data_IF_303613352814
#
_entry.id   IF_303613352814
#
_cell.length_a   1.000
_cell.length_b   1.000
_cell.length_c   1.000
_cell.angle_alpha   90.00
_cell.angle_beta   90.00
_cell.angle_gamma   90.00
#
_symmetry.space_group_name_H-M   'P 1'
#
loop_
_entity.id
_entity.type
_entity.pdbx_description
1 polymer ?
#
# COMPACT_ATOMS: atom_id res chain seq x y z
N UNK A 1 -9.39 -19.76 -15.67
CA UNK A 1 -8.13 -19.85 -15.17
C UNK A 1 -8.57 -19.56 -13.45
N UNK A 2 -8.35 -21.47 -12.58
CA UNK A 2 -9.31 -21.15 -11.51
C UNK A 2 -8.44 -20.04 -10.38
N UNK A 3 -9.15 -19.21 -10.34
CA UNK A 3 -8.46 -17.94 -9.31
C UNK A 3 -7.68 -18.26 -8.19
N UNK A 4 -6.39 -18.45 -8.09
CA UNK A 4 -5.70 -18.92 -7.09
C UNK A 4 -6.28 -18.68 -5.63
N UNK A 5 -6.62 -19.19 -4.31
CA UNK A 5 -6.90 -18.71 -3.48
C UNK A 5 -5.77 -17.65 -3.00
N UNK A 6 -4.03 -17.78 -3.05
CA UNK A 6 -3.34 -16.46 -3.06
C UNK A 6 -4.06 -15.43 -3.86
N UNK A 7 -4.52 -15.29 -4.65
CA UNK A 7 -5.20 -13.73 -5.24
C UNK A 7 -6.28 -13.18 -4.23
N UNK A 8 -6.75 -13.83 -3.78
CA UNK A 8 -8.57 -13.66 -3.05
C UNK A 8 -8.08 -13.55 -1.61
N UNK A 9 -6.76 -14.14 -0.78
CA UNK A 9 -5.82 -13.87 0.08
C UNK A 9 -5.21 -12.43 -0.10
N UNK A 10 -4.29 -12.23 -1.23
CA UNK A 10 -4.09 -10.90 -1.67
C UNK A 10 -5.01 -9.69 -1.51
N UNK A 11 -6.27 -9.77 -2.19
CA UNK A 11 -7.27 -8.52 -1.83
C UNK A 11 -7.94 -8.57 -0.83
N UNK A 12 -7.54 -9.83 0.41
CA UNK A 12 -8.43 -9.68 1.57
C UNK A 12 -7.58 -8.79 2.40
N UNK A 13 -6.22 -8.98 2.16
CA UNK A 13 -4.94 -8.18 2.94
C UNK A 13 -5.52 -6.95 2.74
N UNK A 14 -5.56 -6.19 1.36
CA UNK A 14 -5.60 -5.01 1.12
C UNK A 14 -6.57 -4.13 1.79
N UNK A 15 -7.35 -4.94 2.47
CA UNK A 15 -8.99 -4.08 3.28
C UNK A 15 -8.44 -4.00 4.32
N UNK A 16 -6.96 -4.53 4.88
CA UNK A 16 -7.12 -4.32 6.40
C UNK A 16 -5.33 -3.61 6.71
N UNK A 17 -5.31 -2.50 7.10
CA UNK A 17 -3.91 -2.40 8.31
C UNK A 17 -3.27 -3.55 9.28
N UNK A 18 -2.18 -3.62 8.69
CA UNK A 18 -1.89 -5.07 9.23
C UNK A 18 -0.33 -4.71 9.85
N UNK A 19 0.44 -5.01 10.40
CA UNK A 19 2.00 -4.97 11.22
C UNK A 19 3.21 -5.62 10.58
N UNK A 20 2.85 -6.10 9.21
CA UNK A 20 3.94 -6.58 8.14
C UNK A 20 4.11 -5.62 6.83
N UNK A 21 5.28 -5.52 6.90
CA UNK A 21 5.72 -4.28 5.66
C UNK A 21 5.08 -4.85 4.51
N UNK A 22 5.43 -6.74 4.10
CA UNK A 22 5.11 -6.58 2.37
C UNK A 22 4.43 -8.26 2.38
N UNK A 23 3.04 -8.40 1.50
CA UNK A 23 2.77 -8.87 1.32
C UNK A 23 3.34 -10.58 0.96
N UNK A 24 4.26 -10.11 -0.14
CA UNK A 24 4.95 -10.73 -1.07
C UNK A 24 6.24 -11.94 0.02
N UNK A 25 6.62 -11.78 0.92
CA UNK A 25 7.11 -12.53 1.55
C UNK A 25 5.89 -13.41 2.30
N UNK A 26 5.19 -12.82 2.71
CA UNK A 26 3.76 -12.95 4.04
C UNK A 26 3.28 -14.76 3.27
N UNK A 27 2.95 -14.28 1.84
CA UNK A 27 2.43 -15.11 1.38
C UNK A 27 3.08 -16.39 0.75
N UNK A 28 4.70 -16.03 0.11
CA UNK A 28 5.61 -17.43 0.02
C UNK A 28 5.64 -17.79 1.12
N UNK A 29 5.77 -17.33 2.53
CA UNK A 29 5.90 -18.12 3.93
C UNK A 29 4.81 -18.87 3.75
N UNK A 30 3.95 -18.84 3.55
CA UNK A 30 2.53 -19.67 4.31
C UNK A 30 2.37 -20.68 2.59
N UNK A 31 2.58 -20.66 1.81
CA UNK A 31 2.44 -20.81 0.51
C UNK A 31 2.40 -22.48 0.45
N UNK A 32 2.67 -23.82 1.46
CA UNK A 32 2.51 -24.59 1.69
C UNK A 32 0.91 -24.79 1.81
N UNK A 33 0.25 -23.57 2.47
CA UNK A 33 -0.95 -24.16 3.23
C UNK A 33 -1.99 -23.60 2.45
N UNK A 34 -1.41 -22.63 1.45
CA UNK A 34 -2.53 -22.30 0.28
C UNK A 34 -2.34 -22.92 -0.97
N UNK A 35 -1.46 -23.95 -0.85
CA UNK A 35 -1.56 -25.27 -1.82
C UNK A 35 -2.69 -26.25 -1.35
N UNK A 36 -2.58 -26.51 -0.12
CA UNK A 36 -4.08 -27.05 1.05
C UNK A 36 -5.55 -26.29 0.67
N UNK A 37 -5.38 -25.42 0.69
CA UNK A 37 -6.51 -24.85 0.83
C UNK A 37 -7.02 -24.48 -0.65
N UNK A 38 -8.48 -24.44 -0.65
CA UNK A 38 -9.63 -23.92 -1.90
C UNK A 38 -10.37 -23.17 -1.33
N UNK A 39 -10.82 -22.85 -0.67
CA UNK A 39 -11.67 -21.45 -0.38
C UNK A 39 -12.10 -20.46 0.70
N UNK A 40 -13.01 -19.63 0.38
CA UNK A 40 -13.15 -18.35 1.72
C UNK A 40 -12.95 -19.07 3.03
N UNK A 41 -13.65 -20.31 3.16
CA UNK A 41 -13.96 -20.46 4.64
C UNK A 41 -12.62 -21.60 4.76
N UNK A 42 -11.71 -21.38 4.26
CA UNK A 42 -10.36 -21.71 4.27
C UNK A 42 -8.98 -20.36 5.59
N UNK A 43 -9.87 -19.50 5.11
CA UNK A 43 -9.06 -18.74 6.06
C UNK A 43 -8.99 -18.59 7.47
N UNK A 44 -10.17 -19.26 8.51
CA UNK A 44 -10.44 -19.78 9.32
C UNK A 44 -9.35 -20.60 9.99
N UNK A 45 -8.90 -21.99 8.58
CA UNK A 45 -8.50 -23.20 8.62
C UNK A 45 -7.11 -22.55 8.52
N UNK A 46 -7.00 -21.75 7.76
CA UNK A 46 -5.06 -21.45 7.43
C UNK A 46 -4.80 -20.86 8.61
N UNK A 47 -5.54 -19.96 9.44
CA UNK A 47 -5.58 -19.35 11.08
C UNK A 47 -5.08 -20.53 11.82
N UNK A 48 -5.58 -21.12 11.85
CA UNK A 48 -5.19 -22.56 12.84
C UNK A 48 -4.13 -22.93 12.61
N UNK A 49 -4.06 -23.27 11.17
CA UNK A 49 -2.83 -24.19 10.55
C UNK A 49 -1.28 -23.91 10.91
N UNK A 50 -1.38 -22.17 10.54
CA UNK A 50 -0.60 -21.48 11.34
C UNK A 50 0.38 -21.25 12.02
N UNK A 51 -0.68 -21.35 13.29
CA UNK A 51 -0.20 -21.53 14.65
C UNK A 51 0.14 -22.46 15.20
N UNK A 52 -0.87 -23.87 14.62
CA UNK A 52 0.22 -25.17 14.98
C UNK A 52 1.50 -25.40 14.05
N UNK A 53 1.61 -24.86 13.17
CA UNK A 53 2.94 -25.38 12.18
C UNK A 53 4.33 -24.38 13.19
N UNK A 54 3.81 -23.72 14.31
CA UNK A 54 4.63 -22.64 14.62
C UNK A 54 5.11 -23.09 16.45
N UNK A 55 4.22 -24.28 16.65
CA UNK A 55 4.23 -24.11 17.81
C UNK A 55 5.44 -25.05 18.29
N UNK A 56 6.55 -25.73 17.75
CA UNK A 56 7.48 -26.29 18.31
C UNK A 56 8.97 -25.39 17.33
N UNK A 57 8.68 -24.58 16.87
CA UNK A 57 9.81 -23.43 15.86
C UNK A 57 10.36 -21.95 16.89
N UNK A 58 11.07 -21.81 16.85
CA UNK A 58 11.95 -20.25 16.89
C UNK A 58 10.44 -19.00 17.62
N UNK A 59 11.45 -18.29 18.33
CA UNK A 59 10.34 -17.16 19.24
C UNK A 59 9.65 -16.35 17.92
N UNK A 60 10.61 -16.09 16.74
CA UNK A 60 10.16 -15.18 15.42
C UNK A 60 9.46 -16.16 14.72
N UNK A 61 9.32 -17.46 14.16
CA UNK A 61 8.45 -17.90 13.48
C UNK A 61 6.94 -18.17 14.54
N UNK A 62 7.27 -18.23 15.79
CA UNK A 62 6.05 -17.98 16.89
C UNK A 62 5.29 -16.55 16.89
N UNK A 63 6.28 -15.45 16.57
CA UNK A 63 5.63 -14.34 16.80
C UNK A 63 4.81 -14.11 15.46
N UNK A 64 5.48 -14.20 14.14
CA UNK A 64 4.83 -14.28 13.21
C UNK A 64 3.69 -15.10 12.93
N UNK A 65 3.05 -16.22 13.09
CA UNK A 65 2.35 -17.05 13.25
C UNK A 65 1.28 -16.64 13.89
N UNK A 66 1.40 -15.95 15.16
CA UNK A 66 0.60 -15.19 16.03
C UNK A 66 -0.03 -13.82 15.57
N UNK A 67 1.01 -13.03 15.10
CA UNK A 67 0.70 -11.79 14.13
C UNK A 67 -0.69 -12.31 12.93
N UNK A 68 -0.10 -13.03 12.08
CA UNK A 68 -0.37 -14.23 11.05
C UNK A 68 -2.04 -14.28 11.28
N UNK A 69 -2.11 -14.98 12.52
CA UNK A 69 -3.45 -15.62 12.95
C UNK A 69 -4.55 -14.49 13.17
N UNK A 70 -3.80 -13.55 14.26
CA UNK A 70 -4.88 -12.40 14.50
C UNK A 70 -5.49 -11.85 13.20
N UNK A 71 -4.57 -11.68 12.66
CA UNK A 71 -4.59 -11.07 10.77
C UNK A 71 -5.67 -11.54 10.11
N UNK A 72 -5.47 -13.00 9.70
CA UNK A 72 -6.45 -13.59 9.22
C UNK A 72 -7.95 -13.87 9.98
N UNK A 73 -7.88 -13.80 11.42
CA UNK A 73 -9.34 -13.83 12.14
C UNK A 73 -9.90 -12.56 11.69
N UNK A 74 -9.30 -11.80 11.95
CA UNK A 74 -9.88 -10.23 11.49
C UNK A 74 -10.54 -10.17 9.99
N UNK A 75 -9.68 -10.90 8.99
CA UNK A 75 -9.83 -10.75 7.87
C UNK A 75 -11.25 -11.68 7.82
N UNK A 76 -11.26 -13.11 8.34
CA UNK A 76 -12.35 -13.91 8.02
C UNK A 76 -13.60 -12.84 8.76
N UNK A 77 -13.63 -12.28 10.21
CA UNK A 77 -15.08 -11.32 10.40
C UNK A 77 -15.01 -10.66 8.97
N UNK A 78 -14.16 -9.74 8.49
CA UNK A 78 -14.80 -8.87 7.51
C UNK A 78 -15.15 -9.72 6.64
N UNK A 79 -15.26 -10.62 5.98
CA UNK A 79 -15.67 -11.33 5.15
C UNK A 79 -16.37 -12.13 5.27
N UNK A 80 -17.67 -12.32 6.32
CA UNK A 80 -18.37 -12.37 6.71
C UNK A 80 -19.47 -11.28 6.45
N UNK A 81 -19.38 -10.34 5.79
CA UNK A 81 -19.89 -8.97 5.70
C UNK A 81 -19.86 -9.00 4.10
N UNK A 82 -21.26 -9.46 3.57
CA UNK A 82 -21.48 -9.62 2.02
C UNK A 82 -21.05 -8.63 0.56
N UNK A 83 -21.55 -7.46 1.25
CA UNK A 83 -20.38 -6.49 0.71
C UNK A 83 -19.14 -6.41 0.10
N UNK A 84 -18.21 -6.55 1.26
CA UNK A 84 -17.08 -6.72 1.74
C UNK A 84 -16.44 -7.85 0.72
N UNK A 85 -17.16 -9.34 1.01
CA UNK A 85 -16.88 -10.24 0.17
C UNK A 85 -17.13 -10.24 -1.28
N UNK A 86 -18.01 -10.02 -1.43
CA UNK A 86 -18.14 -9.46 -2.93
C UNK A 86 -17.63 -8.52 -3.53
N UNK A 87 -17.00 -7.58 -3.38
CA UNK A 87 -15.91 -6.56 -3.87
C UNK A 87 -14.57 -7.32 -3.98
N UNK A 88 -14.24 -7.90 -2.76
CA UNK A 88 -13.27 -9.15 -3.07
C UNK A 88 -13.29 -9.57 -4.17
N UNK A 89 -14.30 -10.67 -4.42
CA UNK A 89 -14.17 -11.85 -5.09
C UNK A 89 -14.62 -10.99 -6.32
N UNK A 90 -15.15 -9.90 -6.67
CA UNK A 90 -15.20 -9.28 -7.91
C UNK A 90 -14.00 -8.76 -8.65
N UNK A 91 -12.92 -8.15 -7.35
CA UNK A 91 -11.67 -7.44 -7.82
C UNK A 91 -10.81 -8.68 -7.97
N UNK A 92 -11.11 -9.99 -7.94
CA UNK A 92 -10.14 -11.01 -8.78
C UNK A 92 -10.38 -11.09 -10.13
N UNK A 93 -11.32 -10.30 -10.88
CA UNK A 93 -11.65 -10.06 -12.44
C UNK A 93 -10.53 -9.12 -13.04
N UNK A 94 -9.35 -9.05 -12.61
CA UNK A 94 -8.43 -8.19 -12.49
C UNK A 94 -8.59 -6.96 -13.50
N UNK A 95 -8.55 -7.66 -15.18
CA UNK A 95 -8.50 -7.22 -16.00
C UNK A 95 -10.01 -6.45 -16.46
N UNK A 96 -11.09 -6.92 -16.37
CA UNK A 96 -12.31 -6.42 -16.51
C UNK A 96 -12.82 -5.22 -15.32
N UNK A 97 -11.82 -5.49 -13.83
CA UNK A 97 -12.36 -4.26 -13.02
C UNK A 97 -11.30 -3.19 -13.55
N UNK A 98 -9.96 -3.12 -14.39
CA UNK A 98 -9.06 -2.62 -14.86
C UNK A 98 -9.99 -1.46 -16.05
N UNK A 99 -10.48 -1.95 -17.14
CA UNK A 99 -11.35 -1.70 -17.70
C UNK A 99 -12.59 -0.94 -17.39
N UNK A 100 -12.93 -1.34 -16.06
CA UNK A 100 -14.15 -1.08 -15.80
C UNK A 100 -13.89 0.59 -14.87
N UNK A 101 -12.87 0.31 -14.54
CA UNK A 101 -11.89 1.71 -13.47
C UNK A 101 -11.80 2.97 -15.25
N UNK A 102 -11.34 2.62 -15.82
CA UNK A 102 -10.98 3.35 -17.26
C UNK A 102 -12.16 4.27 -17.63
N UNK A 103 -12.85 3.20 -17.42
CA UNK A 103 -14.61 3.48 -17.84
C UNK A 103 -14.78 4.97 -17.26
N UNK A 104 -14.81 4.34 -15.83
CA UNK A 104 -15.42 5.79 -15.05
C UNK A 104 -14.28 7.09 -14.85
N UNK A 105 -12.89 6.55 -14.59
CA UNK A 105 -12.16 7.50 -14.89
C UNK A 105 -12.37 8.70 -15.95
N UNK A 106 -12.79 7.75 -17.26
CA UNK A 106 -13.00 8.68 -18.60
C UNK A 106 -14.18 9.56 -18.22
N UNK A 107 -15.33 9.17 -17.78
CA UNK A 107 -16.46 9.86 -17.12
C UNK A 107 -16.13 10.66 -15.66
N UNK A 108 -14.97 10.69 -15.11
CA UNK A 108 -14.65 11.28 -14.02
C UNK A 108 -13.84 12.85 -14.81
N UNK A 109 -13.18 12.57 -15.88
CA UNK A 109 -12.44 13.53 -15.99
C UNK A 109 -13.16 14.40 -17.47
N UNK A 110 -14.31 13.86 -18.04
CA UNK A 110 -15.11 14.51 -18.70
C UNK A 110 -16.18 15.57 -17.79
N UNK A 111 -16.53 14.99 -16.91
CA UNK A 111 -17.06 15.35 -15.93
C UNK A 111 -16.51 16.86 -15.57
N UNK A 112 -15.31 16.92 -15.09
CA UNK A 112 -14.54 18.20 -14.74
C UNK A 112 -14.46 18.96 -15.79
N UNK A 113 -14.16 18.73 -17.10
CA UNK A 113 -14.27 19.60 -18.71
C UNK A 113 -12.96 19.46 -18.93
N UNK A 114 -12.69 17.85 -18.83
CA UNK A 114 -11.10 17.23 -19.37
C UNK A 114 -11.72 16.43 -20.37
N UNK A 115 -11.12 16.65 -21.87
CA UNK A 115 -11.18 15.81 -22.48
C UNK A 115 -9.86 15.47 -23.33
N UNK A 116 -10.50 13.98 -23.50
CA UNK A 116 -9.23 13.22 -23.84
C UNK A 116 -9.42 12.09 -24.51
N UNK A 117 -8.39 11.59 -25.73
CA UNK A 117 -8.87 9.90 -26.12
C UNK A 117 -8.53 9.07 -25.26
N UNK A 118 -9.69 7.97 -25.25
CA UNK A 118 -10.20 7.23 -24.15
C UNK A 118 -8.64 5.81 -24.14
N UNK A 119 -7.68 5.84 -23.45
CA UNK A 119 -6.88 5.16 -23.63
C UNK A 119 -7.50 3.94 -23.89
N UNK A 120 -6.33 2.62 -24.59
CA UNK A 120 -6.38 1.64 -24.43
C UNK A 120 -5.63 0.79 -23.43
N UNK A 121 -5.60 -0.57 -22.81
CA UNK A 121 -5.37 -0.91 -21.96
C UNK A 121 -4.59 -2.32 -22.17
N UNK A 122 -3.53 -2.27 -22.66
CA UNK A 122 -2.79 -3.94 -22.70
C UNK A 122 -2.73 -4.42 -21.94
N UNK A 123 -2.68 -5.97 -22.02
CA UNK A 123 -2.10 -6.70 -20.53
C UNK A 123 -0.72 -7.40 -21.55
N UNK A 124 0.48 -7.43 -21.14
CA UNK A 124 1.24 -7.68 -22.13
C UNK A 124 2.45 -8.62 -20.73
N UNK A 125 2.93 -9.65 -21.44
CA UNK A 125 4.01 -10.54 -21.21
C UNK A 125 5.42 -9.36 -20.92
N UNK A 126 5.44 -9.07 -22.03
CA UNK A 126 6.85 -7.93 -21.62
C UNK A 126 6.23 -6.51 -22.15
N UNK A 127 6.85 -5.49 -21.69
CA UNK A 127 6.88 -4.25 -22.31
C UNK A 127 7.46 -4.00 -23.05
N UNK A 128 6.96 -3.52 -24.58
CA UNK A 128 7.79 -2.75 -25.89
C UNK A 128 9.20 -2.46 -25.52
N UNK A 129 9.82 -2.66 -26.44
CA UNK A 129 11.17 -2.38 -26.30
C UNK A 129 11.30 -0.22 -26.70
N UNK A 130 12.09 0.16 -25.85
CA UNK A 130 13.13 -0.76 -25.10
C UNK A 130 13.06 -0.62 -23.98
N UNK A 131 11.85 -0.63 -22.95
CA UNK A 131 11.70 -1.16 -22.03
C UNK A 131 10.95 -2.46 -21.11
N UNK A 132 11.20 -3.04 -22.15
CA UNK A 132 10.89 -4.40 -22.00
C UNK A 132 11.26 -4.98 -20.24
N UNK A 133 12.56 -4.33 -19.70
CA UNK A 133 13.34 -5.32 -19.02
C UNK A 133 13.05 -4.56 -17.51
N UNK A 134 12.09 -3.17 -17.71
CA UNK A 134 11.39 -2.39 -16.62
C UNK A 134 10.97 -2.81 -15.68
N UNK A 135 11.22 -2.37 -14.42
CA UNK A 135 10.62 -3.11 -12.71
C UNK A 135 9.03 -2.41 -12.87
N UNK A 136 8.63 -1.39 -13.56
CA UNK A 136 7.39 -1.41 -13.44
C UNK A 136 5.72 -2.37 -13.73
N UNK A 137 4.75 -2.01 -12.90
CA UNK A 137 3.58 -2.65 -13.25
C UNK A 137 3.04 -2.52 -14.73
N UNK A 138 2.96 -1.15 -14.32
CA UNK A 138 2.20 -0.15 -15.52
C UNK A 138 2.88 0.42 -16.35
N UNK A 139 2.86 1.05 -17.57
CA UNK A 139 3.70 2.14 -18.21
C UNK A 139 2.09 2.86 -19.16
N UNK A 140 2.26 4.05 -19.12
CA UNK A 140 1.60 4.79 -20.27
C UNK A 140 2.66 5.54 -20.89
N UNK A 141 2.24 4.81 -22.29
CA UNK A 141 2.67 5.37 -23.53
C UNK A 141 2.24 6.27 -24.70
N UNK A 142 2.40 7.27 -24.83
CA UNK A 142 1.84 8.68 -25.31
C UNK A 142 2.43 8.52 -27.53
N UNK A 143 1.81 9.86 -28.22
CA UNK A 143 1.97 10.04 -29.29
C UNK A 143 3.47 10.09 -29.45
N UNK A 144 4.56 10.66 -28.18
CA UNK A 144 5.84 10.54 -28.41
C UNK A 144 6.26 9.44 -28.98
N UNK A 145 6.10 8.31 -27.76
CA UNK A 145 6.71 7.04 -28.05
C UNK A 145 6.50 6.33 -29.17
N UNK A 146 5.21 6.22 -29.53
CA UNK A 146 4.96 6.35 -31.14
C UNK A 146 5.90 6.61 -32.34
N UNK A 147 6.07 7.71 -31.95
CA UNK A 147 7.09 8.47 -33.36
C UNK A 147 8.69 8.39 -33.22
N UNK A 148 8.84 7.55 -31.29
CA UNK A 148 10.00 7.36 -31.50
C UNK A 148 10.43 6.16 -31.43
N UNK A 149 9.85 5.11 -30.65
CA UNK A 149 9.68 3.77 -30.58
C UNK A 149 8.86 2.74 -31.91
N UNK A 150 7.89 3.75 -32.31
CA UNK A 150 6.93 2.53 -33.17
C UNK A 150 5.49 2.13 -32.22
N UNK A 151 5.76 2.37 -30.26
CA UNK A 151 4.67 1.71 -29.52
C UNK A 151 3.58 2.48 -29.86
N UNK A 152 2.25 1.87 -29.90
CA UNK A 152 0.98 2.14 -29.91
C UNK A 152 0.56 2.59 -28.50
N UNK A 153 0.42 4.04 -28.33
CA UNK A 153 -0.21 4.51 -27.18
C UNK A 153 -1.28 3.85 -26.50
N UNK A 154 -0.78 3.76 -25.14
CA UNK A 154 -2.01 3.21 -24.08
C UNK A 154 -1.42 3.59 -22.90
N UNK A 155 -1.80 2.30 -22.06
CA UNK A 155 -1.70 2.16 -20.98
C UNK A 155 -1.42 0.20 -21.09
N UNK A 156 -0.24 0.07 -20.69
CA UNK A 156 0.57 -1.48 -20.63
C UNK A 156 0.26 -1.88 -19.23
N UNK A 157 0.20 -3.20 -19.54
CA UNK A 157 0.27 -3.60 -17.50
C UNK A 157 0.95 -4.70 -17.98
N UNK A 158 2.25 -4.90 -16.73
CA UNK A 158 2.32 -6.52 -16.81
C UNK A 158 1.84 -7.76 -16.48
N UNK A 159 1.29 -8.57 -17.20
CA UNK A 159 0.23 -9.37 -16.70
C UNK A 159 0.97 -10.48 -15.81
N UNK A 160 2.06 -10.89 -15.33
CA UNK A 160 2.52 -11.79 -13.94
C UNK A 160 2.76 -10.57 -12.77
N UNK A 161 2.80 -9.12 -12.71
CA UNK A 161 3.02 -7.90 -11.99
C UNK A 161 1.09 -7.29 -11.62
N UNK A 162 0.23 -8.18 -12.55
CA UNK A 162 -0.88 -7.66 -12.02
C UNK A 162 -1.29 -7.94 -10.55
N UNK A 163 -2.40 -7.37 -10.13
CA UNK A 163 -2.92 -7.94 -8.90
C UNK A 163 -4.22 -7.28 -8.22
N UNK A 164 -5.31 -7.84 -7.61
CA UNK A 164 -6.32 -7.08 -7.27
C UNK A 164 -6.01 -5.96 -6.58
N UNK A 165 -7.01 -4.98 -6.60
CA UNK A 165 -7.14 -3.87 -6.23
C UNK A 165 -5.89 -2.75 -7.18
N UNK A 166 -4.47 -3.24 -6.63
CA UNK A 166 -3.00 -2.60 -7.03
C UNK A 166 -3.07 -2.39 -8.67
N UNK A 167 -3.84 -3.20 -9.40
CA UNK A 167 -4.12 -2.46 -10.52
C UNK A 167 -4.92 -2.02 -10.88
N UNK A 168 -5.82 -1.33 -10.49
CA UNK A 168 -6.64 -0.30 -10.45
C UNK A 168 -5.90 0.89 -9.52
N UNK A 169 -5.58 0.63 -8.42
CA UNK A 169 -4.85 1.86 -8.33
C UNK A 169 -3.66 2.28 -9.22
N UNK A 170 -2.86 1.40 -9.79
CA UNK A 170 -1.53 1.61 -10.45
C UNK A 170 -2.37 2.82 -11.61
N UNK A 171 -3.74 2.00 -12.65
CA UNK A 171 -4.43 2.69 -13.40
C UNK A 171 -5.07 3.91 -13.34
N UNK A 172 -5.00 4.20 -11.74
CA UNK A 172 -5.39 5.57 -11.30
C UNK A 172 -3.96 6.38 -11.51
N UNK A 173 -3.20 6.16 -11.26
CA UNK A 173 -1.51 7.14 -11.24
C UNK A 173 -1.60 7.25 -12.68
N UNK A 174 -1.72 5.56 -13.80
CA UNK A 174 -1.08 5.71 -14.82
C UNK A 174 -2.39 6.86 -15.66
N UNK A 175 -3.37 6.85 -14.97
CA UNK A 175 -4.48 7.71 -16.40
C UNK A 175 -3.61 9.05 -15.91
N UNK A 176 -3.46 9.51 -14.92
CA UNK A 176 -2.99 11.10 -14.60
C UNK A 176 -2.11 11.84 -15.83
N UNK A 177 -1.18 10.44 -16.04
CA UNK A 177 -0.11 10.72 -16.86
C UNK A 177 -0.73 10.71 -18.44
N UNK A 178 -1.81 10.13 -19.27
CA UNK A 178 -3.01 9.82 -20.28
C UNK A 178 -3.39 11.34 -20.19
N UNK A 179 -4.26 11.80 -19.01
CA UNK A 179 -4.55 13.18 -18.90
C UNK A 179 -3.97 14.39 -19.33
N UNK A 180 -2.58 14.31 -18.86
CA UNK A 180 -1.25 15.40 -18.95
C UNK A 180 -0.89 15.14 -20.55
N UNK A 181 -0.71 14.24 -21.00
CA UNK A 181 0.05 13.39 -22.37
C UNK A 181 -1.06 14.21 -23.53
N UNK A 182 -2.39 14.74 -23.34
CA UNK A 182 -2.84 15.32 -24.51
C UNK A 182 -2.41 16.37 -25.02
N UNK A 183 -1.53 16.99 -24.30
CA UNK A 183 -0.89 18.42 -24.46
C UNK A 183 0.52 17.79 -25.00
N UNK A 184 0.49 17.45 -26.45
CA UNK A 184 1.97 16.68 -26.70
C UNK A 184 2.84 17.86 -26.70
N UNK A 185 3.78 18.17 -25.91
CA UNK A 185 4.70 19.23 -25.52
C UNK A 185 5.68 18.76 -25.74
N UNK A 186 6.32 16.85 -25.99
CA UNK A 186 7.89 16.82 -26.06
C UNK A 186 8.41 16.76 -24.77
N UNK A 187 7.73 17.38 -23.52
CA UNK A 187 8.34 17.81 -22.01
C UNK A 187 8.21 16.46 -21.29
N UNK A 188 9.06 15.58 -20.95
CA UNK A 188 9.00 14.49 -19.41
C UNK A 188 8.48 14.88 -18.36
N UNK A 189 8.14 14.04 -17.93
CA UNK A 189 7.11 14.54 -16.70
C UNK A 189 7.87 14.56 -15.57
N UNK A 190 7.68 15.46 -14.45
CA UNK A 190 8.16 16.16 -13.63
C UNK A 190 7.68 15.67 -12.18
N UNK A 191 8.71 15.56 -11.20
CA UNK A 191 8.09 14.96 -10.01
C UNK A 191 6.96 15.55 -9.05
N UNK A 192 6.48 17.23 -9.59
CA UNK A 192 5.04 17.00 -8.82
C UNK A 192 4.06 16.60 -9.62
N UNK A 193 3.91 16.32 -11.35
CA UNK A 193 3.03 15.41 -12.28
C UNK A 193 3.11 13.83 -11.37
N UNK A 194 4.05 13.38 -10.88
CA UNK A 194 4.33 11.89 -9.93
C UNK A 194 3.72 12.21 -8.55
N UNK A 195 3.57 13.05 -8.16
CA UNK A 195 2.91 13.59 -6.72
C UNK A 195 1.83 13.79 -6.91
N UNK A 196 0.99 14.40 -7.95
CA UNK A 196 -0.22 14.40 -8.35
C UNK A 196 -1.20 13.11 -8.60
N UNK A 197 -0.05 12.23 -9.40
CA UNK A 197 -0.77 11.03 -9.98
C UNK A 197 -0.77 10.02 -8.45
N UNK A 198 0.24 10.13 -7.67
CA UNK A 198 0.06 9.79 -6.16
C UNK A 198 -1.52 10.70 -5.42
N UNK A 199 -1.47 11.58 -5.02
CA UNK A 199 -2.54 12.20 -4.59
C UNK A 199 -3.82 12.10 -4.95
N UNK A 200 -3.95 12.42 -6.74
CA UNK A 200 -5.03 12.60 -6.81
C UNK A 200 -5.57 10.98 -7.51
N UNK A 201 -4.84 10.87 -8.32
CA UNK A 201 -5.12 9.58 -8.74
C UNK A 201 -4.98 8.43 -7.86
N UNK A 202 -4.28 7.97 -7.14
CA UNK A 202 -3.75 6.61 -6.47
C UNK A 202 -5.20 6.87 -4.68
N UNK A 203 -4.89 8.06 -4.48
CA UNK A 203 -5.82 8.59 -2.94
C UNK A 203 -7.12 8.92 -3.41
N UNK A 204 -7.09 9.64 -4.24
CA UNK A 204 -8.44 10.48 -4.68
C UNK A 204 -9.51 9.74 -5.22
N UNK A 205 -8.91 9.56 -6.89
CA UNK A 205 -10.14 8.79 -7.47
C UNK A 205 -10.17 7.22 -7.54
N UNK A 206 -8.92 6.71 -6.78
CA UNK A 206 -9.08 5.17 -6.49
C UNK A 206 -10.40 5.12 -5.10
N UNK A 207 -10.49 6.28 -4.29
CA UNK A 207 -11.35 6.57 -3.41
C UNK A 207 -12.79 6.61 -3.69
N UNK A 208 -12.89 6.89 -4.83
CA UNK A 208 -14.00 6.72 -5.38
C UNK A 208 -14.37 5.88 -6.52
N UNK A 209 -13.72 5.08 -6.61
CA UNK A 209 -14.21 3.70 -6.97
C UNK A 209 -14.12 3.01 -6.32
N UNK A 210 -13.84 2.61 -4.75
CA UNK A 210 -13.91 1.73 -3.31
C UNK A 210 -14.14 2.50 -2.34
N UNK A 211 -13.06 2.72 -1.23
CA UNK A 211 -13.35 3.58 -0.21
C UNK A 211 -11.73 4.29 0.30
N UNK A 212 -12.10 5.17 0.84
CA UNK A 212 -10.72 5.50 1.38
C UNK A 212 -9.99 4.64 2.28
N UNK A 213 -10.60 4.02 3.14
CA UNK A 213 -9.57 2.92 4.15
C UNK A 213 -8.68 1.97 3.24
N UNK A 214 -9.20 1.26 1.60
CA UNK A 214 -9.02 0.67 1.38
C UNK A 214 -8.00 1.21 0.38
N UNK A 215 -8.08 2.57 -0.25
CA UNK A 215 -7.26 2.96 -0.54
C UNK A 215 -5.75 3.62 -0.46
N UNK A 216 -6.07 4.13 1.29
CA UNK A 216 -4.90 4.13 2.23
C UNK A 216 -3.96 2.65 2.32
N UNK A 217 -4.46 1.87 2.61
CA UNK A 217 -4.19 0.49 2.90
C UNK A 217 -3.15 0.06 1.51
N UNK A 218 -3.97 0.45 0.47
CA UNK A 218 -2.90 0.01 -0.77
C UNK A 218 -2.01 0.62 -1.52
N UNK A 219 -1.80 2.02 -1.34
CA UNK A 219 -1.12 3.03 -1.13
C UNK A 219 0.30 2.52 -0.32
N UNK A 220 -0.13 2.14 0.98
CA UNK A 220 0.75 1.57 2.08
C UNK A 220 1.31 0.48 1.64
N UNK A 221 0.68 -0.39 1.02
CA UNK A 221 1.62 -1.55 0.95
C UNK A 221 2.11 -1.61 -0.72
N UNK A 222 1.80 -0.76 -1.99
CA UNK A 222 2.44 -0.60 -2.25
C UNK A 222 3.65 0.73 -1.99
N UNK A 223 3.64 1.46 -1.53
CA UNK A 223 4.51 2.65 -1.44
C UNK A 223 5.95 2.72 -0.55
N UNK A 224 4.94 2.21 1.35
CA UNK A 224 5.64 2.53 2.11
C UNK A 224 6.09 1.20 2.85
N UNK A 225 5.43 0.31 2.80
CA UNK A 225 5.61 -1.20 3.40
C UNK A 225 6.68 -1.81 3.23
N UNK A 226 7.24 -1.76 1.76
CA UNK A 226 8.68 -2.18 1.22
C UNK A 226 9.82 -1.57 2.27
N UNK A 227 11.06 -1.68 2.46
CA UNK A 227 12.51 -1.48 3.18
C UNK A 227 12.85 -1.34 1.84
N UNK A 228 13.40 -0.27 1.81
CA UNK A 228 14.99 -0.14 0.55
C UNK A 228 14.82 -0.65 -0.47
N UNK A 229 13.49 0.07 -1.47
CA UNK A 229 13.95 0.27 -2.92
C UNK A 229 13.86 1.86 -3.18
N UNK A 230 15.28 2.39 -3.74
CA UNK A 230 15.50 3.55 -3.82
C UNK A 230 14.54 4.46 -4.72
N UNK A 231 13.92 3.68 -5.65
CA UNK A 231 12.58 4.65 -6.62
C UNK A 231 11.38 4.60 -6.19
N UNK A 232 11.31 3.87 -4.95
CA UNK A 232 9.83 4.29 -4.47
C UNK A 232 10.14 5.46 -3.05
N UNK A 233 10.98 5.33 -2.74
CA UNK A 233 11.16 6.79 -1.79
C UNK A 233 11.02 8.04 -2.35
N UNK A 234 11.38 8.66 -3.86
CA UNK A 234 10.61 9.13 -4.44
C UNK A 234 9.47 9.56 -4.74
N UNK A 235 8.91 8.92 -4.31
CA UNK A 235 7.57 8.97 -4.65
C UNK A 235 6.32 9.32 -3.30
N UNK A 236 7.09 9.17 -2.46
CA UNK A 236 6.78 9.99 -0.59
C UNK A 236 7.00 11.56 -1.22
N UNK A 237 8.12 11.45 -1.36
CA UNK A 237 9.10 12.93 -1.30
C UNK A 237 7.88 13.77 -2.60
N UNK A 238 7.34 13.52 -3.85
CA UNK A 238 6.35 13.85 -5.02
C UNK A 238 5.21 13.77 -4.45
N UNK A 239 4.74 12.78 -3.59
CA UNK A 239 3.30 13.29 -2.43
C UNK A 239 3.52 14.33 -1.90
N UNK A 240 4.71 14.91 -0.87
CA UNK A 240 4.80 15.64 -0.06
C UNK A 240 4.81 16.99 -0.93
N UNK A 241 5.37 17.15 -1.94
CA UNK A 241 5.44 17.67 -3.16
C UNK A 241 4.43 18.34 -3.36
N UNK A 242 3.32 17.63 -3.90
CA UNK A 242 1.92 17.78 -4.03
C UNK A 242 0.94 18.19 -3.04
N UNK A 243 1.41 17.86 -2.15
CA UNK A 243 0.55 18.32 0.02
C UNK A 243 0.14 19.54 -0.15
N UNK A 244 0.80 20.53 -0.70
CA UNK A 244 0.13 21.87 -0.64
C UNK A 244 -0.63 22.54 -1.39
N UNK A 245 -0.70 21.66 -2.34
CA UNK A 245 -1.70 21.77 -3.26
C UNK A 245 -3.07 21.50 -3.02
N UNK A 246 -3.30 20.28 -2.01
CA UNK A 246 -4.57 19.49 -1.22
C UNK A 246 -4.79 20.67 -0.62
N UNK A 247 -3.95 20.93 0.80
CA UNK A 247 -4.02 22.13 2.10
C UNK A 247 -4.65 23.13 1.36
N UNK A 248 -4.54 23.41 -0.23
CA UNK A 248 -4.53 24.84 -0.34
C UNK A 248 -6.65 25.16 -0.80
N UNK A 249 -6.86 23.50 -1.43
CA UNK A 249 -8.41 23.36 -1.88
C UNK A 249 -8.67 22.37 -2.13
N UNK A 250 -8.39 21.55 -1.83
CA UNK A 250 -9.03 20.05 -1.55
C UNK A 250 -8.82 19.37 -3.49
N UNK A 251 -9.61 18.69 -4.05
CA UNK A 251 -8.94 18.30 -5.16
C UNK A 251 -8.98 18.96 -6.66
N UNK A 252 -9.45 20.71 -6.21
CA UNK A 252 -9.71 21.75 -7.54
C UNK A 252 -8.15 22.14 -7.84
N UNK A 253 -7.13 22.33 -6.83
CA UNK A 253 -5.79 22.76 -7.51
C UNK A 253 -5.48 21.77 -8.28
N UNK A 254 -5.54 20.06 -7.98
CA UNK A 254 -5.21 19.48 -9.09
C UNK A 254 -5.86 19.27 -10.55
N UNK A 255 -7.12 19.61 -10.81
CA UNK A 255 -7.74 19.56 -11.70
C UNK A 255 -7.69 20.79 -12.25
N UNK A 256 -7.14 22.18 -11.90
CA UNK A 256 -7.04 23.43 -12.57
C UNK A 256 -5.45 22.94 -12.99
N UNK A 257 -4.54 22.41 -12.54
CA UNK A 257 -3.47 21.91 -13.54
C UNK A 257 -3.74 20.76 -14.41
N UNK A 258 -4.43 20.24 -14.08
CA UNK A 258 -4.94 18.77 -15.14
C UNK A 258 -5.63 19.63 -16.16
N UNK A 259 -6.63 20.96 -15.98
CA UNK A 259 -6.87 21.34 -17.41
C UNK A 259 -6.05 21.94 -18.08
N UNK A 260 -5.23 22.40 -17.15
CA UNK A 260 -4.07 23.52 -18.14
C UNK A 260 -2.94 22.79 -18.76
N UNK A 261 -2.53 21.51 -18.28
CA UNK A 261 -1.70 20.73 -18.84
C UNK A 261 -0.15 21.20 -18.23
N UNK A 262 1.14 20.43 -19.18
CA UNK A 262 2.31 20.71 -18.32
C UNK A 262 2.75 21.72 -18.44
N UNK A 263 2.57 22.50 -18.68
CA UNK A 263 2.98 24.07 -18.64
C UNK A 263 2.66 25.00 -17.15
N UNK A 264 1.44 25.15 -16.73
CA UNK A 264 1.15 25.31 -16.01
C UNK A 264 1.64 24.38 -14.73
N UNK A 265 1.70 22.92 -14.96
CA UNK A 265 2.11 22.30 -13.96
C UNK A 265 3.75 22.36 -13.35
N UNK A 266 4.73 23.10 -14.67
CA UNK A 266 5.84 23.13 -14.39
C UNK A 266 5.95 24.70 -13.88
N UNK A 267 5.11 25.45 -13.81
CA UNK A 267 5.10 26.60 -13.46
C UNK A 267 4.79 26.37 -11.73
N UNK A 268 3.51 25.46 -11.70
CA UNK A 268 3.36 25.55 -10.11
C UNK A 268 4.48 24.86 -9.28
N UNK A 269 5.44 23.77 -10.04
CA UNK A 269 6.12 22.94 -9.58
C UNK A 269 7.16 24.08 -9.32
N UNK A 270 7.77 25.28 -10.18
CA UNK A 270 8.40 26.16 -9.69
C UNK A 270 8.38 27.17 -8.80
N UNK A 271 7.04 27.54 -8.52
CA UNK A 271 6.68 28.54 -7.30
C UNK A 271 6.94 27.44 -6.30
N UNK A 272 6.40 26.11 -5.98
CA UNK A 272 6.95 25.00 -4.46
C UNK A 272 8.19 25.30 -4.14
N UNK A 273 8.82 24.99 -5.57
CA UNK A 273 10.48 25.06 -5.13
C UNK A 273 10.78 26.40 -4.59
N UNK A 274 10.25 27.78 -5.20
CA UNK A 274 10.87 28.76 -4.53
C UNK A 274 10.09 28.95 -3.17
N UNK A 275 9.56 27.88 -2.64
CA UNK A 275 8.89 28.25 -1.53
C UNK A 275 7.86 29.31 -1.36
N UNK A 276 6.69 29.00 -2.51
CA UNK A 276 5.43 30.38 -3.13
C UNK A 276 4.16 29.59 -3.00
N UNK A 277 3.79 28.80 -2.29
CA UNK A 277 2.88 28.02 -2.03
C UNK A 277 1.11 29.16 -2.24
N UNK A 278 0.12 27.70 -2.82
CA UNK A 278 -1.03 28.54 -3.38
C UNK A 278 -1.74 28.77 -2.22
N UNK A 279 -2.23 30.14 -2.43
CA UNK A 279 -3.51 30.94 -1.26
C UNK A 279 -4.43 29.78 -1.15
N UNK A 280 -4.63 29.61 0.11
CA UNK A 280 -6.12 28.73 0.68
C UNK A 280 -7.08 29.88 -0.52
N UNK A 281 -7.74 28.83 -1.26
CA UNK A 281 -8.97 28.69 -1.62
C UNK A 281 -10.01 28.80 -0.77
N UNK A 282 -10.90 29.39 -0.94
CA UNK A 282 -12.46 28.81 -0.22
C UNK A 282 -12.52 27.54 0.02
N UNK A 283 -12.25 27.25 0.79
CA UNK A 283 -12.33 25.39 1.54
C UNK A 283 -14.09 25.53 1.81
N UNK A 284 -14.90 24.29 0.80
CA UNK A 284 -16.09 24.40 1.30
C UNK A 284 -16.38 23.20 1.78
N UNK A 285 -15.68 22.58 2.56
CA UNK A 285 -15.59 21.24 3.55
C UNK A 285 -16.01 19.76 2.18
N UNK A 286 -16.48 20.06 1.25
CA UNK A 286 -16.61 18.73 0.37
C UNK A 286 -15.49 17.36 0.14
N UNK A 287 -14.41 17.77 0.48
CA UNK A 287 -13.03 17.27 0.03
C UNK A 287 -12.27 16.66 1.67
N UNK A 288 -12.90 16.66 2.88
CA UNK A 288 -12.59 16.77 3.84
C UNK A 288 -11.85 15.71 4.20
N UNK A 289 -12.50 14.21 3.70
CA UNK A 289 -12.02 12.82 3.98
C UNK A 289 -10.66 12.28 2.76
N UNK A 290 -10.52 13.58 2.00
CA UNK A 290 -9.29 13.78 0.77
C UNK A 290 -8.09 14.50 1.62
N UNK A 291 -8.65 15.16 2.00
CA UNK A 291 -7.26 16.04 2.19
C UNK A 291 -6.45 15.44 3.65
N UNK A 292 -7.41 14.77 4.24
CA UNK A 292 -7.35 14.04 6.10
C UNK A 292 -6.37 12.82 5.03
N UNK A 293 -6.88 12.05 4.13
CA UNK A 293 -6.42 10.56 3.59
C UNK A 293 -4.60 11.24 2.85
N UNK A 294 -4.47 12.44 2.57
CA UNK A 294 -3.49 13.19 2.06
C UNK A 294 -2.16 13.47 3.07
N UNK A 295 -2.85 14.44 4.19
CA UNK A 295 -1.79 14.39 5.35
C UNK A 295 -1.47 13.08 5.74
N UNK A 296 -2.59 12.36 6.45
CA UNK A 296 -2.17 10.65 6.92
C UNK A 296 -1.01 9.88 6.36
N UNK A 297 -1.09 9.83 4.88
CA UNK A 297 -0.50 9.06 3.79
C UNK A 297 1.33 10.00 3.38
N UNK A 298 1.40 11.34 4.26
CA UNK A 298 2.64 11.83 3.67
C UNK A 298 3.27 11.97 4.74
N UNK A 299 2.67 12.49 6.04
CA UNK A 299 3.08 12.98 7.18
C UNK A 299 3.18 11.94 8.32
N UNK A 300 1.93 11.10 8.31
CA UNK A 300 1.74 10.18 9.54
C UNK A 300 2.39 8.66 9.23
N UNK A 301 2.04 8.49 7.94
CA UNK A 301 2.78 7.00 7.67
C UNK A 301 4.40 6.82 7.57
N UNK A 302 5.08 6.68 8.67
CA UNK A 302 6.43 6.44 8.79
C UNK A 302 6.84 5.16 7.83
N UNK A 303 7.90 5.55 6.30
CA UNK A 303 8.47 4.55 6.41
C UNK A 303 9.64 3.61 6.75
N UNK A 304 10.47 4.29 8.10
CA UNK A 304 11.18 3.89 8.94
C UNK A 304 10.65 2.95 10.18
N UNK A 305 9.79 3.18 10.47
CA UNK A 305 9.07 2.14 12.00
C UNK A 305 9.09 0.90 11.53
N UNK A 306 10.34 -0.02 11.57
CA UNK A 306 10.26 -1.37 11.33
C UNK A 306 10.77 -1.97 12.19
N UNK A 307 10.25 -2.91 13.35
CA UNK A 307 10.91 -3.96 14.00
C UNK A 307 11.06 -5.22 14.27
N UNK A 308 11.50 -5.58 14.74
CA UNK A 308 11.57 -7.81 15.12
C UNK A 308 9.82 -7.95 14.88
N UNK A 309 9.43 -8.88 14.13
CA UNK A 309 7.89 -9.82 14.72
C UNK A 309 7.86 -10.11 15.83
N UNK A 310 8.82 -10.48 17.20
CA UNK A 310 8.69 -10.58 18.63
C UNK A 310 8.24 -8.74 18.93
N UNK A 311 9.56 -8.11 18.89
CA UNK A 311 8.78 -6.90 19.00
C UNK A 311 7.36 -6.33 18.52
N UNK A 312 7.00 -6.80 17.48
CA UNK A 312 5.47 -6.65 16.94
C UNK A 312 4.36 -7.52 17.58
N UNK A 313 4.83 -7.92 17.72
CA UNK A 313 3.74 -9.24 18.52
C UNK A 313 3.90 -8.65 20.45
N UNK A 314 4.73 -8.72 21.42
CA UNK A 314 4.82 -8.22 22.60
C UNK A 314 4.51 -7.05 22.90
N UNK A 315 4.16 -5.85 21.81
CA UNK A 315 3.17 -4.57 21.52
C UNK A 315 2.10 -4.86 22.91
N UNK A 316 1.35 -5.81 22.22
CA UNK A 316 0.31 -6.22 22.53
C UNK A 316 -0.22 -6.41 24.24
N UNK A 317 1.01 -7.10 24.97
CA UNK A 317 0.73 -7.53 26.08
C UNK A 317 1.63 -6.50 27.23
N UNK A 318 2.66 -5.45 26.53
CA UNK A 318 3.45 -4.56 27.00
C UNK A 318 2.23 -3.72 28.05
N UNK A 319 2.55 -3.33 29.51
CA UNK A 319 2.03 -2.52 30.21
C UNK A 319 3.22 -1.93 31.38
N UNK A 320 3.05 -0.79 31.61
CA UNK A 320 4.04 -0.60 32.88
C UNK A 320 4.00 -1.41 33.72
N UNK A 321 5.45 -1.34 34.17
CA UNK A 321 4.84 -2.65 35.49
C UNK A 321 5.21 -3.94 35.38
N UNK A 322 5.15 -4.37 34.09
CA UNK A 322 5.37 -5.84 34.01
C UNK A 322 6.44 -6.19 33.74
N UNK A 323 6.99 -7.32 34.53
CA UNK A 323 7.79 -8.51 34.67
C UNK A 323 8.43 -8.74 33.11
N UNK A 324 9.63 -9.14 32.97
CA UNK A 324 9.86 -9.90 31.91
C UNK A 324 9.39 -11.73 31.77
N UNK A 325 9.58 -11.88 32.52
CA UNK A 325 8.85 -13.24 33.36
C UNK A 325 6.95 -13.32 32.80
N UNK A 326 5.93 -12.18 33.32
CA UNK A 326 4.91 -12.43 33.21
C UNK A 326 4.60 -12.17 31.05
N UNK A 327 5.48 -11.18 30.90
CA UNK A 327 5.59 -10.94 29.43
C UNK A 327 5.94 -12.41 28.98
N UNK A 328 6.89 -12.84 28.97
CA UNK A 328 7.26 -14.00 28.46
C UNK A 328 6.06 -15.22 28.29
N UNK A 329 4.96 -15.71 29.98
CA UNK A 329 4.37 -16.30 29.65
C UNK A 329 3.15 -15.85 28.73
N UNK A 330 2.74 -14.14 28.80
CA UNK A 330 1.42 -13.52 27.89
C UNK A 330 1.69 -14.03 26.49
N UNK A 331 3.32 -13.58 25.99
CA UNK A 331 3.72 -13.47 25.06
C UNK A 331 3.40 -15.00 24.34
N UNK A 332 4.17 -16.09 25.21
CA UNK A 332 4.42 -17.48 24.89
C UNK A 332 6.19 -17.28 23.98
N UNK A 333 6.70 -16.44 24.33
CA UNK A 333 7.96 -16.28 23.80
C UNK A 333 9.37 -16.69 24.67
N UNK A 334 10.08 -17.02 24.45
CA UNK A 334 11.51 -17.51 25.50
C UNK A 334 11.49 -16.05 26.10
N UNK A 335 12.33 -16.24 27.86
CA UNK A 335 13.03 -15.23 28.50
C UNK A 335 13.38 -14.52 27.61
N UNK A 336 14.65 -15.13 26.71
CA UNK A 336 15.43 -14.39 25.81
C UNK A 336 14.71 -13.82 24.54
N UNK A 337 14.10 -13.81 24.36
CA UNK A 337 13.42 -13.51 22.86
C UNK A 337 12.43 -12.22 23.80
N UNK A 338 12.00 -12.52 24.29
CA UNK A 338 11.54 -11.23 25.15
C UNK A 338 12.27 -9.98 25.25
N UNK A 339 13.16 -10.58 26.13
CA UNK A 339 14.17 -9.58 26.51
C UNK A 339 14.69 -9.09 25.14
N UNK A 340 14.83 -9.45 24.06
CA UNK A 340 15.35 -9.11 22.68
C UNK A 340 14.19 -8.01 21.68
N UNK A 341 12.86 -8.72 22.64
CA UNK A 341 11.64 -8.13 21.47
C UNK A 341 11.76 -6.83 22.54
N UNK A 342 11.78 -6.49 24.08
CA UNK A 342 11.80 -5.45 24.52
C UNK A 342 13.07 -4.17 24.56
N UNK A 343 13.96 -4.68 23.85
CA UNK A 343 15.19 -4.01 23.58
C UNK A 343 15.09 -3.55 22.08
N UNK A 344 14.48 -4.27 21.05
CA UNK A 344 14.13 -3.59 19.90
C UNK A 344 13.17 -2.59 19.82
N UNK A 345 12.00 -2.88 20.70
CA UNK A 345 11.14 -1.80 21.45
C UNK A 345 11.68 -0.57 21.61
N UNK A 346 12.74 -0.75 22.95
CA UNK A 346 13.60 1.00 23.01
C UNK A 346 14.29 1.31 22.25
N UNK A 347 14.38 1.16 20.95
CA UNK A 347 15.09 1.09 19.73
C UNK A 347 13.79 1.73 18.86
N UNK A 348 12.92 2.10 19.03
CA UNK A 348 11.61 2.71 17.62
C UNK A 348 11.12 3.84 18.44
N UNK A 349 10.26 4.60 17.38
CA UNK A 349 9.18 5.49 18.03
C UNK A 349 8.37 5.41 19.61
N UNK A 350 8.13 4.42 19.74
CA UNK A 350 7.33 3.66 20.79
C UNK A 350 8.86 3.95 22.02
N UNK A 351 8.22 4.53 22.93
CA UNK A 351 9.15 4.83 24.23
C UNK A 351 8.76 3.81 25.02
N UNK A 352 9.64 2.64 25.06
CA UNK A 352 9.47 1.38 25.97
C UNK A 352 11.21 1.88 26.87
N UNK A 353 11.07 1.66 28.30
CA UNK A 353 11.76 1.79 28.74
C UNK A 353 11.85 0.77 29.81
N UNK A 354 13.10 0.06 29.96
CA UNK A 354 13.21 -1.37 30.94
C UNK A 354 14.33 -1.22 31.70
N UNK A 355 14.16 -1.91 32.37
CA UNK A 355 15.43 -2.30 33.57
C UNK A 355 15.40 -3.81 33.76
N UNK A 356 16.98 -4.14 34.40
CA UNK A 356 17.16 -6.14 34.38
C UNK A 356 15.69 -7.35 34.27
N UNK A 357 14.60 -6.28 35.09
CA UNK A 357 13.54 -7.55 35.11
C UNK A 357 12.29 -7.31 34.61
N UNK A 358 12.53 -6.07 34.12
CA UNK A 358 10.52 -5.27 33.99
C UNK A 358 10.70 -4.09 33.23
N UNK A 359 9.34 -3.82 32.42
CA UNK A 359 9.30 -2.41 31.84
C UNK A 359 8.89 -1.52 32.92
N UNK A 360 9.47 -0.43 32.81
CA UNK A 360 9.27 0.51 33.95
C UNK A 360 8.24 1.41 33.09
N UNK A 361 8.00 1.47 31.78
CA UNK A 361 7.94 2.86 30.57
C UNK A 361 7.60 2.36 30.16
N UNK A 362 6.04 2.53 29.26
CA UNK A 362 5.57 2.33 28.07
C UNK A 362 4.08 3.11 27.46
N UNK A 363 4.48 3.84 26.36
CA UNK A 363 3.40 4.09 25.72
C UNK A 363 2.89 3.27 24.48
N UNK A 364 2.85 2.13 24.54
CA UNK A 364 2.89 1.74 23.85
C UNK A 364 1.16 1.28 23.65
N UNK A 365 0.32 1.33 24.67
CA UNK A 365 -1.14 1.25 24.61
C UNK A 365 -1.72 2.78 24.37
N UNK A 366 -0.87 3.29 24.39
CA UNK A 366 -1.55 5.39 23.89
C UNK A 366 -1.12 5.69 22.44
N UNK A 367 -0.37 4.68 21.98
CA UNK A 367 0.18 4.45 20.13
C UNK A 367 -0.17 3.41 19.60
N UNK A 368 -1.67 3.12 19.19
CA UNK A 368 -1.48 1.48 18.69
C UNK A 368 -2.78 1.98 17.40
N UNK A 369 -1.58 2.14 16.34
CA UNK A 369 -2.23 2.49 14.70
C UNK A 369 -0.96 0.71 14.34
N UNK A 370 -1.99 0.19 13.66
CA UNK A 370 -1.20 -1.18 13.04
C UNK A 370 0.23 -0.78 12.25
N UNK A 371 0.06 0.48 11.35
CA UNK A 371 1.36 1.20 10.42
C UNK A 371 2.08 1.56 11.13
N UNK A 372 1.98 1.96 12.49
CA UNK A 372 3.34 2.56 13.31
C UNK A 372 4.13 1.89 13.09
N UNK A 373 4.10 0.51 14.13
CA UNK A 373 5.58 -0.51 13.96
C UNK A 373 5.12 -1.35 13.12
N UNK A 374 5.79 -1.58 12.26
CA UNK A 374 5.50 -2.92 10.90
C UNK A 374 7.16 -3.79 11.49
N UNK A 375 6.99 -5.00 10.74
CA UNK A 375 7.89 -6.32 10.71
C UNK A 375 8.13 -6.68 9.18
N UNK A 376 9.26 -7.11 8.97
CA UNK A 376 9.27 -7.71 7.70
C UNK A 376 9.85 -9.60 8.03
N UNK A 377 9.40 -10.15 6.82
CA UNK A 377 9.87 -11.81 6.97
C UNK A 377 11.24 -11.71 7.03
N UNK A 378 11.91 -12.12 7.62
CA UNK A 378 13.66 -12.07 7.36
C UNK A 378 13.72 -13.54 6.29
N UNK A 379 14.56 -13.07 5.02
CA UNK A 379 14.91 -13.86 4.11
C UNK A 379 15.47 -15.02 3.97
N UNK A 380 15.97 -15.00 5.08
CA UNK A 380 16.92 -16.60 5.44
C UNK A 380 15.80 -17.84 6.38
N UNK A 381 14.90 -17.39 6.50
CA UNK A 381 13.27 -17.63 7.31
C UNK A 381 12.91 -18.86 6.60
N UNK A 382 13.11 -20.00 6.86
CA UNK A 382 12.20 -21.01 6.03
C UNK A 382 10.81 -20.87 6.01
N UNK A 383 9.95 -21.23 5.17
CA UNK A 383 8.51 -21.30 4.79
C UNK A 383 7.92 -21.96 6.34
N UNK A 384 6.83 -21.52 7.14
CA UNK A 384 6.23 -22.17 7.41
C UNK A 384 4.94 -23.84 6.99
N UNK A 385 5.31 -24.53 7.68
CA UNK A 385 4.97 -25.67 7.34
C UNK A 385 5.77 -26.53 6.30
N UNK A 386 7.36 -26.14 6.24
CA UNK A 386 8.29 -26.88 5.70
C UNK A 386 9.00 -27.45 6.58
N UNK A 387 9.10 -29.10 6.36
CA UNK A 387 10.37 -29.77 7.50
C UNK A 387 11.77 -29.38 7.63
N UNK A 388 11.95 -28.84 8.56
CA UNK A 388 13.22 -28.22 8.89
C UNK A 388 14.29 -29.74 8.67
#
# INVERSE_FOLDING_TARGET
MQKSFEHYLRAAFYRNFVSFGDINPLIKHIQVFLDQEQSSNGIRSLASLVVEASKNRGDTEKAIANLLNRTLLQIAEQLSIQEIQSDVEQSLEIEKETIRARDFLAMHFSSIGIRHELPEIFFVENFPAPLEKSGHVAITFDKSDEREFGITPGIYFRKNSTRPYLSVLTLCHEYIHVVLNRFDDGSIGTPLEEGIAVLYGELYLFSKLFDSNLSLTAYSFNRIATRNIKGLDAYLDYARLALPLALSGGTRPFEEILLSGRERLGQSEANLWANHFPHQLTYDGNDDSFVRSAIFATSVLGKTNFSTPEACWLMNFIKPEISFEELSAHSGLSMEGTKRAVDALSGTPRLVISNDEKVVHSICKQVSHPSQLRFQIPEDLSPLGSTR
#
